data_IF_725528443889
#
_entry.id   IF_725528443889
#
_cell.length_a   1.000
_cell.length_b   1.000
_cell.length_c   1.000
_cell.angle_alpha   90.00
_cell.angle_beta   90.00
_cell.angle_gamma   90.00
#
_symmetry.space_group_name_H-M   'P 1'
#
loop_
_entity.id
_entity.type
_entity.pdbx_description
1 polymer ?
#
# COMPACT_ATOMS: atom_id res chain seq x y z
N UNK A 1 3.22 -9.29 9.52
CA UNK A 1 3.63 -7.88 9.40
C UNK A 1 4.68 -7.41 9.95
N UNK A 2 5.13 -7.66 11.50
CA UNK A 2 6.11 -6.84 12.06
C UNK A 2 7.39 -7.36 11.61
N UNK A 3 7.71 -8.03 11.25
CA UNK A 3 9.13 -8.26 11.05
C UNK A 3 8.94 -7.54 9.19
N UNK A 4 7.80 -7.52 8.80
CA UNK A 4 8.15 -7.17 7.27
C UNK A 4 8.15 -5.34 7.39
N UNK A 5 7.50 -5.00 8.21
CA UNK A 5 8.42 -3.70 8.90
C UNK A 5 9.88 -3.28 9.36
N UNK A 6 9.91 -4.00 10.19
CA UNK A 6 11.17 -3.68 10.59
C UNK A 6 12.46 -4.13 10.36
N UNK A 7 12.21 -5.19 9.70
CA UNK A 7 12.99 -5.76 8.56
C UNK A 7 13.94 -4.74 7.82
N UNK A 8 12.93 -4.00 6.65
CA UNK A 8 13.42 -3.33 5.62
C UNK A 8 13.73 -2.11 6.12
N UNK A 9 13.03 -1.41 7.19
CA UNK A 9 13.42 -0.76 7.87
C UNK A 9 14.67 -0.31 8.69
N UNK A 10 15.45 -1.81 9.25
CA UNK A 10 16.44 -1.46 9.59
C UNK A 10 18.03 -1.65 8.74
N UNK A 11 17.17 -2.22 7.40
CA UNK A 11 18.28 -2.42 6.20
C UNK A 11 18.60 -1.35 5.89
N UNK A 12 17.52 -0.27 5.26
CA UNK A 12 17.59 0.76 4.83
C UNK A 12 18.68 1.61 6.14
N UNK A 13 17.75 1.79 7.10
CA UNK A 13 18.93 2.74 8.09
C UNK A 13 20.34 1.94 8.46
N UNK A 14 20.33 0.80 8.38
CA UNK A 14 22.28 0.44 8.46
C UNK A 14 22.71 0.87 6.73
N UNK A 15 21.84 0.41 6.05
CA UNK A 15 22.61 0.64 4.65
C UNK A 15 23.01 1.89 4.74
N UNK A 16 22.16 3.20 5.07
CA UNK A 16 22.19 4.59 4.67
C UNK A 16 23.31 5.25 5.81
N UNK A 17 23.45 4.31 7.20
CA UNK A 17 24.70 4.94 8.19
C UNK A 17 25.96 4.11 7.63
N UNK A 18 25.97 3.36 7.25
CA UNK A 18 27.12 2.58 6.54
C UNK A 18 27.57 3.24 5.06
N UNK A 19 26.80 4.08 4.90
CA UNK A 19 26.81 4.96 3.53
C UNK A 19 27.21 6.54 3.69
N UNK A 20 27.48 6.90 5.48
CA UNK A 20 27.75 8.15 5.40
C UNK A 20 26.53 9.35 5.99
N UNK A 21 25.14 8.62 5.40
CA UNK A 21 23.77 9.57 5.70
C UNK A 21 23.83 9.47 6.78
N UNK A 22 22.94 11.10 7.13
CA UNK A 22 22.75 12.02 8.26
C UNK A 22 21.55 10.61 9.26
N UNK A 23 21.85 10.96 10.43
CA UNK A 23 20.62 9.87 10.92
C UNK A 23 19.30 10.22 10.79
N UNK A 24 18.74 11.27 10.28
CA UNK A 24 17.28 11.53 10.08
C UNK A 24 17.15 11.15 8.24
N UNK A 25 18.19 11.56 7.60
CA UNK A 25 18.31 10.91 6.03
C UNK A 25 18.09 9.24 6.25
N UNK A 26 18.78 8.62 7.05
CA UNK A 26 18.66 7.15 6.93
C UNK A 26 17.55 6.87 7.90
N UNK A 27 16.83 7.69 8.50
CA UNK A 27 15.26 7.34 9.07
C UNK A 27 14.33 7.27 8.03
N UNK A 28 14.41 8.57 7.05
CA UNK A 28 13.90 8.30 6.12
C UNK A 28 13.80 6.95 5.18
N UNK A 29 15.10 6.98 4.17
CA UNK A 29 14.99 5.92 3.72
C UNK A 29 15.06 4.47 4.01
N UNK A 30 15.09 4.31 5.69
CA UNK A 30 14.43 3.00 6.32
C UNK A 30 12.58 3.35 5.89
N UNK A 31 11.78 4.60 6.00
CA UNK A 31 10.56 4.37 6.48
C UNK A 31 10.46 4.32 4.94
N UNK A 32 10.74 4.97 4.32
CA UNK A 32 10.40 4.72 2.36
C UNK A 32 10.48 2.94 1.98
N UNK A 33 11.82 2.15 2.60
CA UNK A 33 11.60 0.81 2.58
C UNK A 33 10.36 0.12 3.22
N UNK A 34 10.02 0.72 4.44
CA UNK A 34 8.72 -0.15 4.66
C UNK A 34 7.55 -0.38 4.15
N UNK A 35 7.26 0.73 3.28
CA UNK A 35 5.81 0.85 2.37
C UNK A 35 5.67 -0.34 1.43
N UNK A 36 4.47 -0.39 1.12
CA UNK A 36 4.06 -1.50 0.36
C UNK A 36 2.90 -1.19 -0.74
N UNK A 37 3.62 -1.41 -2.13
CA UNK A 37 2.17 -1.79 -3.31
C UNK A 37 1.19 -2.44 -3.06
N UNK A 38 0.54 -2.89 -2.54
CA UNK A 38 -0.67 -3.91 -2.97
C UNK A 38 -1.17 -3.92 -3.71
N UNK A 39 -1.49 -2.62 -4.75
CA UNK A 39 -2.63 -2.65 -5.56
C UNK A 39 -1.79 -3.48 -6.88
N UNK A 40 -0.11 -3.36 -7.58
CA UNK A 40 0.14 -4.15 -8.13
C UNK A 40 0.48 -5.55 -8.31
N UNK A 41 0.30 -6.00 -6.80
CA UNK A 41 0.20 -7.19 -6.63
C UNK A 41 -0.97 -7.89 -6.61
N UNK A 42 -1.96 -7.33 -6.38
CA UNK A 42 -3.14 -7.26 -6.43
C UNK A 42 -3.70 -7.69 -8.18
N UNK A 43 -3.39 -6.84 -8.75
CA UNK A 43 -3.68 -6.77 -10.45
C UNK A 43 -2.67 -7.92 -10.87
N UNK A 44 -1.65 -8.01 -10.44
CA UNK A 44 -0.87 -9.33 -11.31
C UNK A 44 -1.94 -10.75 -10.56
N UNK A 45 -2.22 -10.78 -9.19
CA UNK A 45 -2.91 -11.94 -8.83
C UNK A 45 -3.92 -11.93 -10.07
N UNK A 46 -4.89 -10.99 -9.91
CA UNK A 46 -5.97 -10.82 -10.64
C UNK A 46 -5.82 -11.18 -11.93
N UNK A 47 -4.90 -10.74 -12.58
CA UNK A 47 -5.09 -11.02 -14.04
C UNK A 47 -4.39 -12.47 -14.35
N UNK A 48 -3.71 -13.30 -13.16
CA UNK A 48 -3.69 -14.76 -12.87
C UNK A 48 -4.98 -15.93 -12.76
N UNK A 49 -6.07 -14.57 -12.13
CA UNK A 49 -7.28 -15.28 -11.60
C UNK A 49 -6.81 -16.16 -10.19
N UNK A 50 -6.12 -15.44 -9.22
CA UNK A 50 -5.90 -16.19 -7.86
C UNK A 50 -6.01 -15.50 -7.04
N UNK A 51 -6.59 -14.10 -7.60
CA UNK A 51 -7.20 -13.44 -5.94
C UNK A 51 -7.59 -14.41 -4.66
N UNK A 52 -8.04 -15.27 -5.04
CA UNK A 52 -8.93 -16.43 -3.57
C UNK A 52 -7.86 -17.19 -3.04
N UNK A 53 -7.02 -17.37 -3.79
CA UNK A 53 -5.43 -18.23 -3.54
C UNK A 53 -5.47 -17.66 -2.20
N UNK A 54 -4.96 -19.17 -0.94
CA UNK A 54 -4.86 -18.44 0.76
C UNK A 54 -3.88 -17.27 0.67
N UNK A 55 -2.85 -17.71 -0.20
CA UNK A 55 -1.72 -16.59 -0.08
C UNK A 55 -1.70 -15.48 -0.89
N UNK A 56 -2.82 -14.94 -1.47
CA UNK A 56 -2.99 -13.48 -1.58
C UNK A 56 -4.00 -13.08 -0.95
N UNK A 57 -4.67 -13.81 0.28
CA UNK A 57 -5.42 -13.26 1.15
C UNK A 57 -4.96 -13.22 2.54
N UNK A 58 -3.51 -13.43 2.11
CA UNK A 58 -2.63 -13.60 3.09
C UNK A 58 -1.61 -12.20 2.99
N UNK A 59 -1.68 -12.00 1.76
CA UNK A 59 -0.80 -10.51 0.90
C UNK A 59 -1.59 -9.80 1.67
N UNK A 60 -2.61 -9.43 0.65
CA UNK A 60 -3.98 -8.31 0.76
C UNK A 60 -3.83 -8.30 2.28
N UNK A 61 -4.24 -8.68 3.62
CA UNK A 61 -4.49 -8.78 4.78
C UNK A 61 -2.91 -8.08 5.55
N UNK A 62 -1.89 -8.52 5.20
CA UNK A 62 -0.84 -8.18 5.90
C UNK A 62 -0.64 -6.66 5.39
N UNK A 63 -0.81 -6.62 4.13
CA UNK A 63 -0.64 -5.35 3.62
C UNK A 63 -1.01 -4.18 4.60
N UNK A 64 -2.52 -4.70 4.23
CA UNK A 64 -3.58 -3.42 5.70
C UNK A 64 -2.24 -3.03 6.71
N UNK A 65 -2.04 -4.32 7.29
CA UNK A 65 -1.17 -3.78 8.55
C UNK A 65 -0.09 -3.15 8.39
N UNK A 66 0.77 -3.26 7.53
CA UNK A 66 1.61 -2.61 6.78
C UNK A 66 1.60 -1.25 6.73
N UNK A 67 0.43 -1.05 6.22
CA UNK A 67 0.18 0.46 5.57
C UNK A 67 -0.27 1.46 6.99
N UNK A 68 -1.27 0.77 8.03
CA UNK A 68 -1.27 1.18 9.04
C UNK A 68 0.16 1.56 10.22
N UNK A 69 1.56 0.51 9.72
CA UNK A 69 2.26 0.38 10.53
C UNK A 69 3.75 1.75 9.95
N UNK A 70 3.48 1.45 8.66
CA UNK A 70 4.40 2.57 7.50
C UNK A 70 3.94 4.08 7.81
N UNK A 71 2.24 4.35 8.09
CA UNK A 71 2.16 5.37 8.43
C UNK A 71 2.48 6.02 9.88
N UNK A 72 2.35 4.79 11.05
CA UNK A 72 2.79 5.22 11.99
C UNK A 72 3.99 5.67 12.50
N UNK A 73 5.47 5.09 11.65
CA UNK A 73 6.74 5.23 11.22
C UNK A 73 7.23 6.25 10.65
N UNK A 74 6.28 6.41 9.60
CA UNK A 74 6.52 7.76 8.85
C UNK A 74 5.95 8.72 10.03
N UNK A 75 4.82 9.01 10.66
CA UNK A 75 4.42 9.72 11.28
C UNK A 75 5.63 10.47 12.40
N UNK A 76 6.53 9.36 13.57
CA UNK A 76 7.28 9.51 13.89
C UNK A 76 8.63 9.92 13.36
N UNK A 77 8.99 9.63 12.37
CA UNK A 77 10.33 9.82 11.81
C UNK A 77 9.77 11.05 10.70
N UNK A 78 8.94 11.77 10.94
CA UNK A 78 8.55 13.09 10.06
C UNK A 78 8.73 13.91 11.55
N UNK A 79 8.08 13.80 12.73
CA UNK A 79 7.94 14.76 13.94
C UNK A 79 9.36 14.80 14.49
N UNK A 80 10.19 13.62 14.03
CA UNK A 80 11.47 13.56 14.64
C UNK A 80 12.06 14.61 13.72
N UNK A 81 12.06 15.07 12.92
CA UNK A 81 12.54 15.62 11.22
C UNK A 81 12.56 17.52 11.84
N UNK A 82 11.16 17.61 12.28
CA UNK A 82 10.53 18.71 12.67
C UNK A 82 11.79 19.71 13.80
N UNK A 83 13.01 18.66 13.87
CA UNK A 83 13.81 19.54 15.37
C UNK A 83 13.43 19.88 16.56
N UNK A 84 12.51 18.82 17.31
CA UNK A 84 12.26 18.71 18.60
C UNK A 84 11.80 17.62 19.00
N UNK A 85 13.55 16.51 19.34
CA UNK A 85 13.37 15.44 20.02
C UNK A 85 12.48 15.64 21.17
N UNK A 86 11.76 15.67 20.96
CA UNK A 86 10.45 15.62 22.49
C UNK A 86 9.84 14.37 22.84
N UNK A 87 10.59 13.02 23.46
CA UNK A 87 9.69 11.90 23.48
C UNK A 87 8.63 11.78 23.55
N UNK A 88 8.05 12.78 24.84
CA UNK A 88 6.66 13.10 25.13
C UNK A 88 5.75 13.52 23.76
N UNK A 89 6.42 14.37 23.12
CA UNK A 89 5.39 14.54 21.85
C UNK A 89 5.44 13.44 20.78
N UNK A 90 6.05 12.50 20.68
CA UNK A 90 6.64 11.12 19.86
C UNK A 90 5.45 10.47 20.72
N UNK A 91 5.32 9.94 21.65
CA UNK A 91 4.61 8.99 22.60
C UNK A 91 3.72 9.55 22.73
N UNK A 92 2.98 11.25 22.45
CA UNK A 92 1.77 11.31 22.33
C UNK A 92 1.23 11.51 20.85
N UNK A 93 1.89 11.56 20.14
CA UNK A 93 1.51 11.52 18.24
C UNK A 93 1.43 10.06 17.90
N UNK A 94 2.53 9.18 18.91
CA UNK A 94 1.53 7.69 18.15
C UNK A 94 0.80 7.11 18.75
N UNK A 95 0.77 7.54 19.97
CA UNK A 95 -0.30 7.27 21.12
C UNK A 95 -2.11 7.64 20.39
N UNK A 96 -2.12 9.15 20.09
CA UNK A 96 -3.16 9.87 19.33
C UNK A 96 -3.10 9.20 17.65
N UNK A 97 -2.30 8.88 16.88
CA UNK A 97 -2.60 7.86 15.69
C UNK A 97 -2.74 6.65 16.09
N UNK A 98 -2.07 5.78 17.00
CA UNK A 98 -2.90 4.18 17.37
C UNK A 98 -4.36 4.34 17.69
N UNK A 99 -4.48 5.63 18.60
CA UNK A 99 -5.91 5.97 19.04
C UNK A 99 -7.10 6.01 18.19
N UNK A 100 -6.98 7.15 17.27
CA UNK A 100 -7.52 7.47 15.63
C UNK A 100 -7.81 6.52 15.12
N UNK A 101 -6.80 5.83 14.86
CA UNK A 101 -7.08 4.40 13.92
C UNK A 101 -7.34 3.44 14.55
N UNK A 102 -7.32 3.05 15.95
CA UNK A 102 -8.61 2.27 16.98
C UNK A 102 -10.02 2.77 16.95
N UNK A 103 -10.07 3.90 16.80
CA UNK A 103 -11.33 4.64 17.06
C UNK A 103 -12.08 4.73 15.73
N UNK A 104 -11.53 4.74 14.43
CA UNK A 104 -11.98 4.67 13.42
C UNK A 104 -11.99 3.45 12.86
N UNK A 105 -11.74 2.35 13.06
CA UNK A 105 -11.77 0.97 13.13
C UNK A 105 -12.75 0.44 13.95
N UNK A 106 -13.16 0.37 15.01
CA UNK A 106 -13.57 -0.15 15.90
C UNK A 106 -15.23 0.68 16.08
N UNK A 107 -15.07 2.20 15.74
CA UNK A 107 -16.15 2.89 15.92
C UNK A 107 -16.74 3.63 14.14
N UNK A 108 -15.87 4.21 14.05
CA UNK A 108 -16.27 4.78 12.65
C UNK A 108 -16.54 3.92 11.42
N UNK A 109 -15.83 2.74 11.49
CA UNK A 109 -16.55 1.42 10.26
C UNK A 109 -17.91 0.97 10.48
N UNK A 110 -18.01 0.44 11.71
CA UNK A 110 -19.43 0.01 11.92
C UNK A 110 -20.85 1.07 11.87
N UNK A 111 -20.13 2.39 12.11
CA UNK A 111 -20.97 3.37 11.92
C UNK A 111 -21.01 3.82 10.61
N UNK A 112 -20.04 3.57 9.64
CA UNK A 112 -20.53 3.95 8.07
C UNK A 112 -21.23 2.65 7.72
N UNK A 113 -20.98 2.01 7.75
CA UNK A 113 -22.08 0.85 6.95
C UNK A 113 -23.25 0.67 7.53
N UNK A 114 -23.20 0.97 8.93
CA UNK A 114 -24.87 1.16 9.18
C UNK A 114 -25.34 2.45 8.37
N UNK A 115 -25.00 3.56 8.33
CA UNK A 115 -25.26 5.19 7.66
C UNK A 115 -25.40 4.65 6.14
N UNK A 116 -24.71 3.80 5.45
CA UNK A 116 -24.45 3.57 4.06
C UNK A 116 -25.89 3.52 2.94
N UNK A 117 -26.60 2.95 3.55
CA UNK A 117 -27.80 2.44 3.13
C UNK A 117 -28.76 3.70 3.12
N UNK A 118 -29.04 4.70 4.41
CA UNK A 118 -29.69 5.51 4.12
C UNK A 118 -29.12 6.62 3.41
N UNK A 119 -27.75 6.94 3.78
CA UNK A 119 -27.19 7.57 2.67
C UNK A 119 -27.72 7.26 1.31
N UNK A 120 -27.24 6.19 0.36
CA UNK A 120 -27.69 5.29 -0.38
C UNK A 120 -28.98 6.02 -1.18
N UNK A 121 -30.41 5.89 0.12
CA UNK A 121 -31.41 6.46 -0.16
C UNK A 121 -31.45 7.95 -0.85
N UNK A 122 -30.77 8.57 -0.24
CA UNK A 122 -31.01 10.11 0.07
C UNK A 122 -30.02 10.53 -1.17
N UNK A 123 -29.31 9.80 -1.18
CA UNK A 123 -28.27 10.56 -2.71
C UNK A 123 -28.56 9.85 -4.39
N UNK A 124 -29.64 9.24 -4.51
CA UNK A 124 -30.19 8.73 -6.27
C UNK A 124 -28.91 7.72 -6.74
N UNK A 125 -28.35 7.13 -5.90
CA UNK A 125 -27.17 5.74 -6.05
C UNK A 125 -25.95 6.68 -6.84
N UNK A 126 -25.97 7.48 -5.93
CA UNK A 126 -24.41 8.62 -5.89
C UNK A 126 -23.96 8.96 -4.21
N UNK A 127 -25.16 8.69 -3.24
CA UNK A 127 -24.88 9.20 -1.86
C UNK A 127 -23.75 8.58 -1.26
N UNK A 128 -23.22 6.89 -1.44
CA UNK A 128 -22.36 6.65 -0.98
C UNK A 128 -20.99 6.59 -1.58
N UNK A 129 -21.10 7.28 -2.76
CA UNK A 129 -19.62 7.84 -3.35
C UNK A 129 -19.49 9.37 -3.13
N UNK A 130 -20.27 10.50 -2.71
CA UNK A 130 -20.36 11.57 -2.11
C UNK A 130 -19.96 11.65 -0.63
N UNK A 131 -20.81 10.65 0.21
CA UNK A 131 -20.36 10.38 1.64
C UNK A 131 -19.24 9.75 1.68
N UNK A 132 -18.35 9.35 0.75
CA UNK A 132 -16.78 8.51 0.70
C UNK A 132 -15.59 9.74 0.70
N UNK A 133 -16.45 10.61 -0.54
CA UNK A 133 -15.24 11.66 -0.81
C UNK A 133 -15.45 12.71 1.09
N UNK A 134 -16.43 13.04 1.13
CA UNK A 134 -16.68 13.73 2.42
C UNK A 134 -16.37 13.11 3.26
N UNK A 135 -16.16 11.96 4.04
CA UNK A 135 -15.87 10.74 5.12
C UNK A 135 -13.73 11.24 4.82
N UNK A 136 -13.22 11.06 3.52
CA UNK A 136 -11.86 10.57 3.13
C UNK A 136 -11.77 12.29 3.76
N UNK A 137 -12.00 13.23 3.33
CA UNK A 137 -11.31 14.88 3.15
C UNK A 137 -11.69 14.92 4.79
N UNK A 138 -12.68 15.11 5.23
CA UNK A 138 -13.09 15.04 6.81
C UNK A 138 -11.99 13.94 8.32
N UNK A 139 -11.59 13.09 7.57
CA UNK A 139 -10.91 11.86 8.27
C UNK A 139 -9.58 13.12 8.11
N UNK A 140 -9.20 13.04 7.00
CA UNK A 140 -8.17 13.48 6.43
C UNK A 140 -7.55 14.90 7.40
N UNK A 141 -8.44 16.01 7.31
CA UNK A 141 -8.65 17.03 7.94
C UNK A 141 -8.65 16.81 9.28
N UNK A 142 -9.24 16.08 10.18
CA UNK A 142 -9.25 15.46 11.57
C UNK A 142 -7.49 15.10 11.73
N UNK A 143 -7.08 14.22 10.66
CA UNK A 143 -5.47 14.01 11.44
C UNK A 143 -4.45 14.82 11.44
N UNK A 144 -4.96 15.60 10.69
CA UNK A 144 -3.99 16.74 10.64
C UNK A 144 -3.61 17.53 11.79
N UNK A 145 -5.25 18.13 12.31
CA UNK A 145 -5.38 18.52 13.56
C UNK A 145 -5.07 17.96 14.66
N UNK A 146 -5.23 16.25 14.63
CA UNK A 146 -3.94 15.68 16.06
C UNK A 146 -3.31 15.73 15.75
N UNK A 147 -2.18 16.51 14.81
CA UNK A 147 -0.57 16.01 14.12
C UNK A 147 -0.31 15.05 13.30
N UNK A 148 -1.34 13.94 13.41
CA UNK A 148 -1.33 12.83 12.63
C UNK A 148 -1.32 13.05 10.85
N UNK A 149 -0.60 11.88 9.72
CA UNK A 149 -0.24 12.84 8.63
C UNK A 149 -1.74 12.49 8.09
N UNK A 150 -2.61 13.24 6.87
CA UNK A 150 -3.96 13.13 6.70
C UNK A 150 -3.70 11.87 5.79
N UNK A 151 -2.75 11.52 4.91
CA UNK A 151 -3.39 10.23 4.63
C UNK A 151 -3.54 9.00 5.11
N UNK A 152 -3.13 8.79 6.51
CA UNK A 152 -3.57 8.48 7.41
C UNK A 152 -5.16 8.57 7.73
N UNK A 153 -5.73 9.72 7.55
CA UNK A 153 -7.41 9.94 7.78
C UNK A 153 -7.83 9.64 6.62
N UNK A 154 -7.44 9.70 5.13
CA UNK A 154 -7.73 9.02 4.15
C UNK A 154 -7.86 7.82 4.02
N UNK A 155 -6.84 7.25 4.02
CA UNK A 155 -6.59 5.77 3.93
C UNK A 155 -7.99 4.45 5.16
N UNK A 156 -8.25 5.35 6.35
CA UNK A 156 -9.16 5.35 7.38
C UNK A 156 -10.49 5.19 6.78
N UNK A 157 -10.75 6.30 6.41
CA UNK A 157 -11.94 6.42 5.37
C UNK A 157 -12.03 5.78 4.27
N UNK A 158 -11.06 5.21 3.68
CA UNK A 158 -11.18 4.14 2.42
C UNK A 158 -11.73 2.66 3.52
N UNK A 159 -10.72 2.45 4.66
CA UNK A 159 -11.10 1.17 5.01
C UNK A 159 -12.75 1.01 5.72
N UNK A 160 -12.82 2.23 6.32
CA UNK A 160 -14.39 2.15 7.04
C UNK A 160 -15.28 2.01 6.16
N UNK A 161 -14.94 2.20 4.90
CA UNK A 161 -15.90 1.72 3.57
C UNK A 161 -16.29 0.80 2.61
N UNK A 162 -15.13 0.38 3.02
CA UNK A 162 -14.69 -1.05 2.78
C UNK A 162 -15.82 -2.19 2.54
N UNK A 163 -16.54 -1.97 3.45
CA UNK A 163 -17.68 -3.61 3.41
C UNK A 163 -19.03 -2.45 2.93
N UNK A 164 -19.02 -1.08 3.55
CA UNK A 164 -20.00 -0.81 2.49
C UNK A 164 -20.22 -0.26 0.75
N UNK A 165 -18.93 -0.50 0.04
CA UNK A 165 -18.68 -0.62 -0.92
C UNK A 165 -18.73 -1.56 -1.71
N UNK A 166 -18.29 -2.81 -0.92
CA UNK A 166 -18.39 -4.25 -1.85
C UNK A 166 -18.90 -4.74 -2.73
N UNK A 167 -21.02 -4.37 -2.67
CA UNK A 167 -21.86 -5.14 -3.36
C UNK A 167 -21.96 -3.88 -4.26
N UNK A 168 -21.49 -2.69 -4.09
CA UNK A 168 -21.87 -1.34 -4.81
C UNK A 168 -20.91 -1.01 -6.39
N UNK A 169 -21.15 -1.50 -7.09
CA UNK A 169 -20.45 -1.90 -8.47
C UNK A 169 -20.26 -0.09 -9.17
N UNK A 170 -21.41 0.70 -8.72
CA UNK A 170 -21.48 2.30 -9.39
C UNK A 170 -20.30 2.90 -8.51
N UNK A 171 -20.32 2.43 -6.91
CA UNK A 171 -19.73 3.29 -6.00
C UNK A 171 -17.68 3.03 -7.39
N UNK A 172 -17.68 1.62 -7.23
CA UNK A 172 -16.71 1.56 -7.78
C UNK A 172 -15.91 1.88 -8.86
N UNK A 173 -16.80 2.23 -9.84
CA UNK A 173 -16.68 2.81 -11.01
C UNK A 173 -16.26 4.62 -11.00
N UNK A 174 -17.21 5.47 -10.04
CA UNK A 174 -16.94 6.54 -9.37
C UNK A 174 -15.94 6.74 -9.16
N UNK A 175 -15.26 5.85 -8.04
CA UNK A 175 -13.87 5.73 -7.15
C UNK A 175 -12.79 5.45 -8.39
N UNK A 176 -13.15 4.85 -9.08
CA UNK A 176 -12.19 4.37 -10.24
C UNK A 176 -12.14 5.86 -11.25
N UNK A 177 -12.89 6.40 -11.48
CA UNK A 177 -12.96 7.55 -12.48
C UNK A 177 -12.36 8.93 -11.55
N UNK A 178 -12.62 8.75 -10.47
CA UNK A 178 -11.57 9.82 -9.88
C UNK A 178 -10.11 9.45 -9.92
N UNK A 179 -9.60 8.47 -9.35
CA UNK A 179 -8.32 7.85 -9.43
C UNK A 179 -7.55 8.16 -10.11
N UNK A 180 -8.22 7.71 -11.61
CA UNK A 180 -8.01 7.35 -12.92
C UNK A 180 -7.71 8.82 -13.36
N UNK A 181 -8.24 9.73 -12.95
CA UNK A 181 -8.17 11.53 -13.24
C UNK A 181 -6.95 11.84 -12.29
N UNK A 182 -7.13 11.90 -10.94
CA UNK A 182 -5.65 12.22 -10.22
C UNK A 182 -4.98 11.95 -10.22
N UNK A 183 -4.54 10.51 -10.56
CA UNK A 183 -3.15 9.85 -10.41
C UNK A 183 -2.15 10.58 -11.45
N UNK A 184 -2.88 10.73 -12.43
CA UNK A 184 -1.49 11.48 -13.76
C UNK A 184 -1.32 12.48 -13.27
N UNK A 185 -1.78 13.20 -12.45
CA UNK A 185 -1.52 14.94 -11.94
C UNK A 185 -0.54 14.46 -11.31
N UNK A 186 -0.59 13.33 -9.98
CA UNK A 186 0.40 13.36 -9.06
C UNK A 186 1.32 12.06 -9.45
N UNK A 187 1.57 11.67 -10.47
CA UNK A 187 2.66 11.20 -10.65
C UNK A 187 3.51 12.05 -11.82
N UNK A 188 3.01 13.26 -13.04
CA UNK A 188 3.85 14.01 -13.16
C UNK A 188 4.11 15.32 -12.38
N UNK A 189 3.28 15.51 -11.23
CA UNK A 189 4.28 16.36 -10.55
C UNK A 189 5.12 15.34 -9.51
N UNK A 190 5.27 14.63 -9.25
CA UNK A 190 6.25 13.78 -8.62
C UNK A 190 7.62 13.52 -9.38
N UNK A 191 7.50 13.24 -11.13
CA UNK A 191 8.24 13.37 -12.17
C UNK A 191 8.80 15.01 -12.43
N UNK A 192 8.11 15.69 -12.37
CA UNK A 192 8.62 17.38 -12.33
C UNK A 192 9.94 17.23 -10.67
N UNK A 193 9.77 16.54 -10.20
CA UNK A 193 10.94 16.93 -8.72
C UNK A 193 12.03 16.11 -9.02
N UNK A 194 11.71 15.05 -10.04
CA UNK A 194 12.98 14.53 -10.14
C UNK A 194 14.05 15.23 -11.15
N UNK A 195 14.99 15.04 -10.30
CA UNK A 195 16.86 15.67 -11.44
C UNK A 195 16.91 14.64 -11.88
N UNK A 196 16.71 14.70 -13.17
CA UNK A 196 17.67 13.57 -13.91
C UNK A 196 19.39 13.71 -13.77
N UNK A 197 20.20 15.01 -13.21
CA UNK A 197 21.10 14.95 -13.48
C UNK A 197 21.74 14.33 -12.26
N UNK A 198 21.38 13.99 -11.20
CA UNK A 198 21.77 13.18 -10.17
C UNK A 198 22.20 12.06 -10.39
N UNK A 199 21.43 11.12 -11.48
CA UNK A 199 22.23 9.87 -11.79
C UNK A 199 23.43 9.96 -13.00
N UNK A 200 23.59 11.55 -12.85
CA UNK A 200 24.96 11.34 -13.84
C UNK A 200 26.28 10.50 -12.74
N UNK A 201 26.19 10.84 -11.35
CA UNK A 201 27.13 10.36 -10.38
C UNK A 201 27.15 8.58 -10.43
N UNK A 202 28.18 8.31 -10.43
CA UNK A 202 28.46 6.75 -10.49
C UNK A 202 28.06 6.05 -9.08
N UNK A 203 28.44 7.13 -7.86
CA UNK A 203 27.80 6.87 -6.48
C UNK A 203 26.31 6.69 -6.25
N UNK A 204 26.00 8.01 -6.96
CA UNK A 204 24.07 7.50 -7.37
C UNK A 204 23.54 6.61 -7.75
N UNK A 205 23.76 5.92 -8.68
CA UNK A 205 23.94 4.62 -9.20
C UNK A 205 24.03 3.59 -8.58
N UNK A 206 24.71 3.61 -7.94
CA UNK A 206 25.76 2.26 -6.68
C UNK A 206 24.42 2.17 -5.65
N UNK A 207 24.36 3.73 -5.29
CA UNK A 207 23.15 3.50 -4.07
C UNK A 207 21.94 3.01 -4.67
N UNK A 208 21.56 3.54 -5.83
CA UNK A 208 19.78 3.27 -5.92
C UNK A 208 20.04 1.12 -6.12
N UNK A 209 20.96 0.51 -6.83
CA UNK A 209 21.34 -0.11 -6.62
C UNK A 209 20.88 -1.42 -5.27
N UNK A 210 21.87 -0.49 -4.25
CA UNK A 210 22.40 -1.20 -2.77
C UNK A 210 20.95 -1.03 -2.79
N UNK A 211 20.26 0.07 -2.71
CA UNK A 211 19.14 0.65 -1.47
C UNK A 211 18.04 -0.71 -2.34
N UNK A 212 17.92 -0.45 -3.66
CA UNK A 212 16.74 -1.41 -4.14
C UNK A 212 17.06 -3.24 -4.09
N UNK A 213 18.28 -3.34 -4.30
CA UNK A 213 18.92 -5.05 -3.64
C UNK A 213 18.47 -4.93 -1.91
N UNK A 214 18.57 -3.98 -1.38
CA UNK A 214 18.19 -4.13 0.21
C UNK A 214 16.25 -4.20 0.61
N UNK A 215 16.22 -3.68 -0.16
CA UNK A 215 14.87 -3.13 -0.11
C UNK A 215 13.89 -4.67 -0.50
N UNK A 216 14.41 -5.35 -1.75
CA UNK A 216 14.33 -6.35 -1.88
C UNK A 216 14.34 -7.79 -1.14
N UNK A 217 15.97 -7.76 -0.47
CA UNK A 217 16.06 -8.71 -0.16
C UNK A 217 15.39 -8.59 1.71
N UNK A 218 15.38 -7.43 2.40
CA UNK A 218 14.83 -7.31 3.31
C UNK A 218 13.14 -8.03 3.54
N UNK A 219 12.36 -7.18 2.40
CA UNK A 219 11.15 -7.72 2.57
C UNK A 219 10.67 -8.80 2.20
N UNK A 220 11.83 -9.48 1.30
CA UNK A 220 11.90 -11.23 1.15
C UNK A 220 11.87 -11.90 2.27
N UNK A 221 13.03 -11.56 2.90
CA UNK A 221 13.42 -12.49 3.89
C UNK A 221 12.26 -12.03 5.49
N UNK A 222 11.79 -10.99 5.37
CA UNK A 222 11.14 -10.20 6.90
C UNK A 222 9.58 -11.08 6.64
N UNK A 223 9.02 -10.97 4.99
CA UNK A 223 8.14 -11.30 4.85
C UNK A 223 7.71 -13.10 4.87
N UNK A 224 8.73 -13.49 4.50
CA UNK A 224 8.85 -15.21 3.53
C UNK A 224 9.02 -15.89 5.49
N UNK A 225 9.88 -15.33 6.30
CA UNK A 225 10.49 -15.57 7.25
C UNK A 225 8.65 -16.05 8.16
N UNK A 226 7.92 -14.82 8.30
CA UNK A 226 6.64 -14.57 9.23
C UNK A 226 5.71 -15.57 8.16
N UNK A 227 6.34 -16.05 6.63
CA UNK A 227 5.57 -17.60 6.43
C UNK A 227 5.74 -18.95 6.13
N UNK A 228 6.78 -18.84 6.73
CA UNK A 228 7.46 -20.35 6.70
C UNK A 228 6.45 -21.61 7.60
N UNK A 229 5.82 -21.40 7.63
CA UNK A 229 4.84 -22.30 8.51
C UNK A 229 4.19 -23.04 7.13
N UNK A 230 4.12 -22.30 6.40
CA UNK A 230 3.14 -22.55 5.18
C UNK A 230 3.97 -23.14 4.12
N UNK A 231 5.43 -23.39 4.30
CA UNK A 231 6.49 -23.84 3.59
C UNK A 231 6.98 -22.91 2.77
N UNK A 232 8.37 -23.56 2.38
CA UNK A 232 9.07 -22.44 1.31
C UNK A 232 8.56 -21.66 -0.02
N UNK A 233 7.86 -22.51 -0.82
CA UNK A 233 7.51 -21.89 -1.89
C UNK A 233 6.37 -20.66 -1.83
N UNK A 234 5.46 -21.22 -0.71
CA UNK A 234 4.51 -20.08 -0.27
C UNK A 234 5.14 -19.20 0.33
N UNK A 235 5.73 -19.39 1.37
CA UNK A 235 6.75 -18.05 2.11
C UNK A 235 7.43 -17.20 0.75
N UNK A 236 7.72 -17.98 -0.24
CA UNK A 236 8.33 -16.88 -1.17
C UNK A 236 7.47 -16.34 -1.89
N UNK A 237 6.68 -17.03 -2.33
CA UNK A 237 5.17 -15.90 -2.68
C UNK A 237 4.70 -14.74 -1.94
N UNK A 238 4.28 -15.20 -0.48
CA UNK A 238 4.04 -14.20 0.20
C UNK A 238 5.55 -13.10 0.41
N UNK A 239 6.58 -13.52 0.33
CA UNK A 239 7.58 -12.05 0.39
C UNK A 239 7.60 -11.83 -0.99
N UNK A 240 7.62 -12.10 -2.26
CA UNK A 240 7.60 -11.26 -3.07
C UNK A 240 6.65 -10.59 -3.49
N UNK A 241 5.13 -11.40 -3.17
CA UNK A 241 3.81 -10.26 -2.79
C UNK A 241 4.03 -9.16 -2.48
N UNK A 242 4.88 -8.68 -1.10
CA UNK A 242 4.90 -7.42 -0.30
C UNK A 242 6.12 -6.41 -1.33
N UNK A 243 6.97 -7.14 -1.98
CA UNK A 243 8.67 -6.72 -2.65
C UNK A 243 7.63 -4.98 -3.25
N UNK A 244 7.09 -5.25 -3.73
CA UNK A 244 6.03 -3.66 -4.77
C UNK A 244 6.17 -2.56 -3.44
N UNK A 245 7.39 -1.32 -3.91
CA UNK A 245 7.07 0.41 -3.09
C UNK A 245 6.09 0.71 -3.71
N UNK A 246 5.65 1.30 -4.98
CA UNK A 246 4.93 2.21 -5.31
C UNK A 246 4.73 3.56 -4.76
N UNK A 247 3.78 3.55 -4.93
CA UNK A 247 3.13 5.33 -4.06
C UNK A 247 3.54 5.60 -2.72
N UNK A 248 3.48 4.51 -1.99
CA UNK A 248 3.44 4.90 -0.16
C UNK A 248 4.90 5.41 0.00
N UNK A 249 5.87 4.78 -1.21
CA UNK A 249 7.37 4.94 -0.60
C UNK A 249 7.76 6.05 -1.60
N UNK A 250 7.26 6.74 -2.60
CA UNK A 250 7.22 7.90 -3.46
C UNK A 250 6.46 9.01 -2.37
N UNK A 251 5.46 8.74 -1.27
CA UNK A 251 4.97 9.97 -0.72
C UNK A 251 5.84 10.02 0.27
N UNK A 252 6.69 8.91 0.85
CA UNK A 252 7.63 8.79 2.16
C UNK A 252 8.81 9.96 1.56
N UNK A 253 9.68 9.97 0.51
CA UNK A 253 10.64 10.19 -0.15
C UNK A 253 10.00 12.33 -0.23
N UNK A 254 8.38 12.43 -0.83
CA UNK A 254 8.24 13.45 -1.27
C UNK A 254 8.01 14.67 0.08
N UNK A 255 7.74 13.73 1.44
CA UNK A 255 7.82 14.43 2.37
C UNK A 255 8.82 14.68 3.23
N UNK A 256 10.07 13.88 2.60
CA UNK A 256 11.00 13.89 3.24
C UNK A 256 12.23 14.93 2.55
N UNK A 257 11.76 15.55 1.20
CA UNK A 257 12.14 16.01 0.51
C UNK A 257 11.27 17.95 1.07
N UNK A 258 10.07 17.90 1.42
CA UNK A 258 9.47 18.68 1.53
C UNK A 258 9.60 19.59 2.87
N UNK A 259 10.35 18.74 3.85
CA UNK A 259 10.97 18.72 5.30
C UNK A 259 12.25 19.80 5.08
N UNK A 260 12.70 19.23 3.84
CA UNK A 260 14.04 19.52 3.40
C UNK A 260 15.31 18.84 4.34
N UNK A 261 14.78 17.39 4.93
CA UNK A 261 15.63 16.50 5.51
C UNK A 261 16.51 15.49 4.65
N UNK A 262 15.68 15.34 3.55
CA UNK A 262 16.66 14.51 2.18
C UNK A 262 16.77 15.11 0.93
N UNK A 263 18.21 15.41 -0.04
CA UNK A 263 18.43 16.51 -0.27
C UNK A 263 17.70 15.87 -2.07
N UNK A 264 17.27 16.24 -2.81
CA UNK A 264 17.62 15.11 -4.44
C UNK A 264 17.71 14.51 -5.17
N UNK A 265 18.78 13.92 -4.74
CA UNK A 265 19.68 12.81 -4.38
C UNK A 265 19.48 11.44 -3.87
N UNK A 266 18.87 11.55 -2.64
CA UNK A 266 18.51 10.67 -1.87
C UNK A 266 17.19 10.24 -2.53
N UNK A 267 16.40 11.64 -2.99
CA UNK A 267 14.59 11.56 -3.36
C UNK A 267 15.21 11.22 -4.45
N UNK A 268 15.81 10.83 -5.37
CA UNK A 268 15.85 10.31 -6.45
C UNK A 268 16.17 8.72 -6.81
N UNK A 269 17.26 8.37 -5.70
CA UNK A 269 17.21 7.06 -5.32
C UNK A 269 15.78 6.48 -5.11
N UNK A 270 15.18 7.02 -3.93
CA UNK A 270 14.26 5.90 -3.70
C UNK A 270 13.08 6.13 -4.24
N UNK A 271 12.79 6.84 -5.37
CA UNK A 271 12.07 6.91 -6.52
C UNK A 271 11.99 5.97 -7.02
N UNK A 272 13.72 5.72 -7.82
CA UNK A 272 14.05 4.41 -8.06
C UNK A 272 13.91 3.56 -8.04
N UNK A 273 14.51 3.27 -6.58
CA UNK A 273 14.00 2.08 -5.85
C UNK A 273 12.07 1.60 -6.08
N UNK A 274 11.47 3.08 -5.85
CA UNK A 274 9.90 2.54 -5.64
C UNK A 274 9.72 2.02 -7.73
N UNK A 275 10.29 2.38 -8.07
CA UNK A 275 9.88 2.25 -9.84
C UNK A 275 10.11 0.89 -10.36
N UNK A 276 12.00 0.64 -9.85
CA UNK A 276 12.30 -0.85 -10.15
C UNK A 276 11.98 -2.09 -9.13
N UNK A 277 11.40 -1.96 -7.48
CA UNK A 277 10.53 -3.04 -7.31
C UNK A 277 9.37 -3.37 -8.07
N UNK A 278 8.47 -2.11 -8.22
CA UNK A 278 7.35 -2.19 -9.24
C UNK A 278 7.71 -3.10 -10.12
N UNK A 279 8.76 -2.83 -11.42
CA UNK A 279 8.69 -3.62 -12.39
C UNK A 279 9.38 -5.23 -12.06
N UNK A 280 10.29 -5.14 -11.06
CA UNK A 280 10.88 -6.40 -10.59
C UNK A 280 10.10 -7.50 -10.08
N UNK A 281 9.10 -6.95 -8.91
CA UNK A 281 8.14 -8.04 -8.67
C UNK A 281 6.79 -8.65 -9.66
N UNK A 282 6.19 -8.10 -10.45
CA UNK A 282 5.56 -8.92 -11.17
C UNK A 282 6.06 -10.02 -11.92
N UNK A 283 7.18 -10.27 -12.80
CA UNK A 283 7.90 -11.28 -13.21
C UNK A 283 8.28 -12.62 -12.69
N UNK A 284 8.71 -12.37 -11.29
CA UNK A 284 8.97 -13.09 -10.32
C UNK A 284 7.85 -13.46 -9.83
N UNK A 285 6.63 -12.95 -9.58
CA UNK A 285 5.39 -13.97 -9.09
C UNK A 285 4.82 -14.45 -9.85
N UNK A 286 4.80 -13.82 -11.46
CA UNK A 286 4.26 -14.97 -12.36
C UNK A 286 5.06 -16.68 -12.36
N UNK A 287 6.33 -16.34 -12.22
CA UNK A 287 7.06 -17.67 -12.42
C UNK A 287 6.95 -18.28 -10.55
N UNK A 288 6.41 -17.88 -9.55
CA UNK A 288 6.72 -18.38 -8.19
C UNK A 288 4.96 -18.87 -8.28
N UNK A 289 4.22 -18.42 -9.05
CA UNK A 289 2.60 -19.08 -9.07
C UNK A 289 2.82 -19.71 -10.20
N UNK A 290 3.83 -20.01 -11.58
CA UNK A 290 3.13 -20.81 -12.58
C UNK A 290 2.73 -22.41 -12.23
N UNK A 291 3.00 -22.98 -11.01
CA UNK A 291 2.08 -24.42 -11.19
C UNK A 291 1.12 -24.35 -10.88
N UNK A 292 0.46 -22.87 -10.20
CA UNK A 292 -1.10 -22.74 -9.56
C UNK A 292 -1.78 -22.81 -10.51
N UNK A 293 -1.30 -21.75 -11.44
CA UNK A 293 -2.09 -21.52 -13.02
C UNK A 293 -2.15 -22.36 -13.69
N UNK A 294 -1.05 -23.37 -14.03
CA UNK A 294 -1.19 -24.55 -14.61
C UNK A 294 -2.62 -25.41 -13.99
N UNK A 295 -2.24 -25.55 -12.67
CA UNK A 295 -3.33 -26.29 -12.17
C UNK A 295 -4.66 -25.96 -12.17
N UNK A 296 -5.06 -24.58 -12.78
CA UNK A 296 -5.63 -23.86 -12.94
C UNK A 296 -6.88 -24.48 -14.66
N UNK A 297 -5.70 -23.93 -14.89
CA UNK A 297 -6.28 -24.55 -16.44
C UNK A 297 -6.43 -25.86 -16.93
N UNK A 298 -5.86 -26.87 -16.33
CA UNK A 298 -6.30 -27.95 -16.29
C UNK A 298 -7.69 -28.42 -15.39
N UNK A 299 -8.50 -27.52 -14.40
CA UNK A 299 -9.56 -27.76 -13.61
C UNK A 299 -10.63 -27.25 -14.92
N UNK A 300 -10.36 -26.89 -15.55
CA UNK A 300 -10.93 -25.85 -16.27
C UNK A 300 -11.77 -24.46 -15.69
N UNK A 301 -12.40 -23.60 -16.51
CA UNK A 301 -13.36 -22.45 -16.04
C UNK A 301 -14.26 -23.44 -15.06
N UNK A 302 -14.54 -23.09 -13.82
CA UNK A 302 -15.82 -23.54 -13.10
C UNK A 302 -17.33 -23.40 -13.93
N UNK A 303 -17.84 -24.82 -14.46
CA UNK A 303 -18.71 -24.96 -15.02
C UNK A 303 -19.94 -23.56 -14.64
N UNK A 304 -20.07 -22.64 -16.07
CA UNK A 304 -21.39 -22.15 -15.75
C UNK A 304 -22.68 -23.01 -15.91
N UNK A 305 -22.59 -24.22 -15.25
CA UNK A 305 -23.57 -25.58 -15.28
C UNK A 305 -24.91 -25.04 -14.55
N UNK A 306 -25.83 -24.78 -15.57
CA UNK A 306 -27.17 -24.57 -14.78
C UNK A 306 -27.60 -23.64 -15.05
N UNK A 307 -27.79 -22.81 -16.51
CA UNK A 307 -28.81 -22.44 -17.36
C UNK A 307 -29.19 -23.95 -18.15
N UNK A 308 -30.03 -24.72 -17.28
CA UNK A 308 -31.56 -25.59 -17.89
C UNK A 308 -31.92 -24.91 -19.21
N UNK A 309 -31.54 -24.96 -20.18
CA UNK A 309 -32.33 -24.49 -21.33
C UNK A 309 -34.28 -24.82 -21.43
N UNK A 310 -34.71 -23.67 -20.88
CA UNK A 310 -36.42 -23.78 -20.61
C UNK A 310 -36.62 -23.83 -22.15
N UNK A 311 -35.81 -24.88 -23.17
CA UNK A 311 -36.63 -25.36 -24.21
C UNK A 311 -37.69 -26.38 -24.55
N UNK A 312 -37.99 -27.12 -22.96
CA UNK A 312 -38.66 -28.00 -23.44
C UNK A 312 -39.91 -28.14 -22.61
N UNK A 313 -40.47 -26.65 -22.21
CA UNK A 313 -41.70 -26.35 -21.75
C UNK A 313 -42.59 -26.00 -22.39
N UNK A 314 -42.31 -25.46 -24.25
CA UNK A 314 -43.62 -25.72 -24.87
C UNK A 314 -43.89 -26.39 -25.79
N UNK A 315 -43.66 -27.97 -25.46
CA UNK A 315 -44.56 -28.94 -26.02
C UNK A 315 -45.34 -29.77 -25.71
N UNK A 316 -45.75 -29.26 -24.17
CA UNK A 316 -47.20 -29.69 -24.05
C UNK A 316 -48.65 -29.13 -23.48
N UNK A 317 -49.54 -28.48 -24.28
CA UNK A 317 -50.42 -28.07 -24.16
C UNK A 317 -51.07 -26.90 -25.13
#
# INVERSE_FOLDING_TARGET
>A
AVLGVVTPFLGGWLLMKAWGATGIEALFVGTAMVATSVGITARVLSGMGLLDAPTARIILGAAVIDDILGLLVLSIVSSMAAGTVNYLEILTTAGLAIGFTAFVALVGAPVVTRMAPRVERLGNGQGIFIFGLVLCLGLSVVAGYIGVAAIIGAFLAGMALAEAAEDNPKMHRQMSGVTEFLVPFFLVNIGMQLRLDVFRSSSVIVLCLLVTLVAVVTKLLGRGAGALNLGKRRAAQVGMGMVPRGEVGIIVAQIGLSLAVIGAELYGVVLFMAVATTVIAPPFLKLLYASEVAAREEIGPPDAGGIVASEDLCKIG
#
